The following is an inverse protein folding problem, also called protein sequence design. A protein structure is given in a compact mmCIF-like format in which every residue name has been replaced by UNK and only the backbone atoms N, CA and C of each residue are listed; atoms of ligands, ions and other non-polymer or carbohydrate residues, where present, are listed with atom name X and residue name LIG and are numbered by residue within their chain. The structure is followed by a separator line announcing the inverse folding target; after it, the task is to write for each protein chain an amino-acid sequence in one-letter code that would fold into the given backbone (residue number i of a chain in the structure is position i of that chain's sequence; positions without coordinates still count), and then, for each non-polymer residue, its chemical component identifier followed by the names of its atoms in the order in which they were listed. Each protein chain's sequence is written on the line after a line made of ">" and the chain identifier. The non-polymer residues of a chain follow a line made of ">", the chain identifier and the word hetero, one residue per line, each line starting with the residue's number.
data_IF_094013414049
#
_entry.id   IF_094013414049
#
_cell.length_a   1.000
_cell.length_b   1.000
_cell.length_c   1.000
_cell.angle_alpha   90.00
_cell.angle_beta   90.00
_cell.angle_gamma   90.00
#
_symmetry.space_group_name_H-M   'P 1'
#
loop_
_entity.id
_entity.type
_entity.pdbx_description
1 polymer ?
#
# COMPACT_ATOMS: atom_id res chain seq x y z
N UNK A 1 -11.96 -10.06 23.40
CA UNK A 1 -12.11 -9.60 22.26
C UNK A 1 -10.51 -9.15 21.99
N UNK A 2 -9.72 -10.28 21.25
CA UNK A 2 -8.87 -9.45 20.42
C UNK A 2 -9.01 -8.59 19.42
N UNK A 3 -8.25 -7.85 19.73
CA UNK A 3 -7.94 -6.27 18.76
C UNK A 3 -7.27 -7.08 17.55
N UNK A 4 -7.51 -7.30 16.24
CA UNK A 4 -7.14 -7.86 14.86
C UNK A 4 -6.21 -6.78 14.71
N UNK A 5 -4.97 -6.36 15.06
CA UNK A 5 -3.77 -5.92 14.30
C UNK A 5 -3.87 -6.78 12.93
N UNK A 6 -4.66 -6.25 12.18
CA UNK A 6 -4.26 -6.96 10.46
C UNK A 6 -2.75 -6.46 10.54
N UNK A 7 -1.39 -7.23 10.63
CA UNK A 7 0.18 -6.51 10.49
C UNK A 7 -0.16 -6.96 9.11
N UNK A 8 0.03 -5.70 8.61
CA UNK A 8 1.19 -5.76 6.90
C UNK A 8 2.03 -6.43 6.84
N UNK A 9 1.68 -7.84 6.12
CA UNK A 9 2.90 -8.82 5.97
C UNK A 9 3.73 -8.20 4.62
N UNK A 10 4.73 -8.12 4.58
CA UNK A 10 5.49 -8.06 3.49
C UNK A 10 5.44 -8.79 2.44
N UNK A 11 5.19 -8.87 0.98
CA UNK A 11 5.12 -10.14 -0.05
C UNK A 11 6.65 -10.97 0.55
N UNK A 12 7.64 -10.70 0.33
CA UNK A 12 8.58 -11.45 0.22
C UNK A 12 8.55 -11.91 1.75
N UNK A 13 8.08 -11.97 2.77
CA UNK A 13 7.90 -12.70 3.97
C UNK A 13 6.69 -13.60 3.60
N UNK A 14 5.61 -12.86 2.94
CA UNK A 14 4.31 -13.85 2.72
C UNK A 14 5.18 -14.89 1.47
N UNK A 15 5.10 -14.85 0.73
CA UNK A 15 5.94 -15.71 -0.17
C UNK A 15 7.22 -16.69 0.54
N UNK A 16 7.29 -16.70 1.16
CA UNK A 16 8.50 -17.39 1.94
C UNK A 16 7.75 -19.12 2.15
N UNK A 17 6.82 -18.29 3.25
CA UNK A 17 5.39 -19.45 3.57
C UNK A 17 4.42 -20.03 2.27
N UNK A 18 4.45 -18.91 1.19
CA UNK A 18 3.45 -19.49 0.12
C UNK A 18 4.10 -19.69 -0.95
N UNK A 19 5.15 -20.46 -1.10
CA UNK A 19 5.78 -20.51 -2.53
C UNK A 19 5.64 -20.35 -3.43
N UNK A 20 4.30 -21.43 -4.10
CA UNK A 20 3.55 -21.33 -4.98
C UNK A 20 2.45 -20.45 -5.52
N UNK A 21 2.36 -19.67 -4.71
CA UNK A 21 1.44 -18.17 -4.45
C UNK A 21 1.90 -16.81 -5.48
N UNK A 22 1.33 -16.58 -5.88
CA UNK A 22 1.35 -15.10 -6.62
C UNK A 22 1.18 -14.12 -6.01
N UNK A 23 1.70 -12.83 -6.83
CA UNK A 23 1.84 -11.02 -5.97
C UNK A 23 0.55 -11.05 -6.25
N UNK A 24 -0.83 -11.14 -7.05
CA UNK A 24 -2.11 -11.05 -7.20
C UNK A 24 -2.66 -11.72 -5.98
N UNK A 25 -2.41 -12.67 -6.06
CA UNK A 25 -3.14 -13.58 -4.82
C UNK A 25 -3.05 -13.05 -3.09
N UNK A 26 -1.61 -12.89 -2.92
CA UNK A 26 -1.37 -11.81 -1.53
C UNK A 26 -2.18 -10.46 -1.84
N UNK A 27 -1.85 -9.82 -2.97
CA UNK A 27 -2.72 -8.56 -3.06
C UNK A 27 -3.84 -8.61 -2.61
N UNK A 28 -4.93 -9.51 -2.98
CA UNK A 28 -6.16 -9.97 -2.46
C UNK A 28 -6.32 -10.02 -1.70
N UNK A 29 -5.24 -10.49 -0.49
CA UNK A 29 -5.52 -11.20 1.19
C UNK A 29 -5.22 -9.57 1.66
N UNK A 30 -4.12 -9.08 0.98
CA UNK A 30 -3.40 -8.01 1.40
C UNK A 30 -4.07 -6.22 1.05
N UNK A 31 -5.31 -5.82 1.40
CA UNK A 31 -5.55 -4.44 0.83
C UNK A 31 -4.82 -3.34 1.04
N UNK A 32 -3.75 -3.37 1.88
CA UNK A 32 -2.78 -2.43 2.08
C UNK A 32 -1.63 -2.69 1.10
N UNK A 33 -1.23 -2.29 0.01
CA UNK A 33 0.32 -2.47 -0.69
C UNK A 33 1.02 -1.32 -0.60
N UNK A 34 2.16 -0.80 0.28
CA UNK A 34 2.76 0.04 -0.18
C UNK A 34 3.55 0.31 -1.22
N UNK A 35 3.40 1.65 -1.72
CA UNK A 35 3.78 2.01 -3.32
C UNK A 35 5.35 1.16 -3.42
N UNK A 36 6.41 1.31 -3.02
CA UNK A 36 7.14 0.86 -2.94
C UNK A 36 7.46 -0.81 -3.88
N UNK A 37 6.42 -1.49 -3.02
CA UNK A 37 6.28 -2.65 -3.14
C UNK A 37 5.86 -2.95 -4.29
N UNK A 38 4.32 -2.20 -4.71
CA UNK A 38 3.96 -2.25 -5.59
C UNK A 38 4.56 -1.89 -7.07
N UNK A 39 5.32 -0.94 -7.00
CA UNK A 39 6.44 -0.18 -8.20
C UNK A 39 7.75 -1.19 -8.61
N UNK A 40 7.84 -2.47 -7.25
CA UNK A 40 8.74 -3.12 -7.54
C UNK A 40 8.11 -4.12 -8.88
N UNK A 41 6.68 -4.84 -8.31
CA UNK A 41 5.92 -5.58 -9.44
C UNK A 41 5.68 -4.85 -10.31
N UNK A 42 5.48 -3.36 -10.38
CA UNK A 42 4.72 -2.82 -11.54
C UNK A 42 5.99 -1.74 -11.74
N UNK A 43 6.96 -1.74 -12.24
CA UNK A 43 8.02 -1.05 -13.00
C UNK A 43 7.30 0.36 -13.78
N UNK A 44 6.34 0.37 -14.72
CA UNK A 44 6.08 1.04 -15.20
C UNK A 44 4.52 1.46 -14.84
N UNK A 45 3.78 0.76 -13.41
CA UNK A 45 2.85 2.00 -12.96
C UNK A 45 3.48 2.94 -12.55
N UNK A 46 2.50 4.05 -12.19
CA UNK A 46 2.41 5.47 -11.70
C UNK A 46 1.71 5.76 -10.17
N UNK A 47 2.03 6.58 -9.37
CA UNK A 47 1.79 6.60 -8.14
C UNK A 47 -0.18 6.75 -8.22
N UNK A 48 -0.43 7.44 -9.52
CA UNK A 48 -2.25 7.52 -9.24
C UNK A 48 -2.70 6.00 -10.09
N UNK A 49 -2.23 4.99 -10.24
CA UNK A 49 -2.77 4.17 -10.81
C UNK A 49 -2.58 2.75 -9.65
N UNK A 50 -1.55 3.24 -8.64
CA UNK A 50 -1.55 2.48 -7.47
C UNK A 50 -2.77 2.82 -6.52
N UNK A 51 -2.61 4.21 -6.53
CA UNK A 51 -3.42 4.86 -5.87
C UNK A 51 -5.48 4.50 -5.84
N UNK A 52 -5.78 3.90 -7.28
CA UNK A 52 -6.66 3.81 -7.93
C UNK A 52 -7.24 2.26 -7.41
N UNK A 53 -5.93 1.35 -6.61
CA UNK A 53 -6.18 0.06 -6.42
C UNK A 53 -5.92 0.13 -4.81
N UNK A 54 -5.47 1.60 -3.84
CA UNK A 54 -5.20 1.41 -2.46
C UNK A 54 -5.74 2.96 -2.52
N UNK A 55 -6.59 2.88 -1.73
CA UNK A 55 -7.36 4.23 -0.99
C UNK A 55 -6.85 5.00 -0.23
N UNK A 56 -6.49 4.40 0.68
CA UNK A 56 -5.68 4.70 1.71
C UNK A 56 -3.97 4.48 1.66
N UNK A 57 -3.32 5.36 1.84
CA UNK A 57 -2.45 5.87 1.43
C UNK A 57 -1.78 6.53 2.74
N UNK A 58 -0.39 5.83 3.53
CA UNK A 58 -0.18 5.84 4.93
C UNK A 58 0.82 7.49 5.05
N UNK A 59 0.01 8.67 5.54
CA UNK A 59 1.20 10.18 5.60
C UNK A 59 2.74 9.80 4.94
N UNK A 60 3.33 9.09 5.79
CA UNK A 60 4.71 8.79 5.52
C UNK A 60 5.04 8.90 4.22
N UNK A 61 4.43 7.54 3.14
CA UNK A 61 4.38 7.34 2.16
C UNK A 61 4.17 8.62 1.06
N UNK A 62 2.86 9.42 1.69
CA UNK A 62 2.71 9.89 1.04
C UNK A 62 3.39 11.44 0.60
N UNK A 63 3.83 11.70 1.74
CA UNK A 63 4.96 12.87 2.06
C UNK A 63 5.86 12.47 1.75
N UNK A 64 6.94 11.59 1.14
CA UNK A 64 7.75 10.74 0.39
C UNK A 64 7.64 11.84 -1.16
N UNK A 65 6.33 11.23 -1.26
CA UNK A 65 6.07 11.89 -3.03
C UNK A 65 5.94 13.08 -2.84
N UNK A 66 5.06 13.82 -1.61
CA UNK A 66 4.78 15.14 -2.08
C UNK A 66 5.56 16.04 -0.80
N UNK A 67 6.57 16.46 -1.00
CA UNK A 67 7.80 16.76 0.10
C UNK A 67 7.67 18.43 0.58
N UNK A 68 6.73 18.95 -0.29
CA UNK A 68 5.63 20.47 0.17
C UNK A 68 4.44 20.46 -0.22
N UNK A 69 4.01 18.82 0.71
CA UNK A 69 2.47 18.98 0.86
C UNK A 69 2.34 19.05 2.37
N UNK A 70 1.44 19.56 3.07
CA UNK A 70 0.79 19.50 4.30
C UNK A 70 0.15 17.89 5.16
N UNK A 71 -0.11 17.74 5.86
CA UNK A 71 -0.79 16.91 6.46
C UNK A 71 -1.81 16.87 6.51
N UNK A 72 -2.64 18.39 6.46
CA UNK A 72 -3.95 18.96 5.90
C UNK A 72 -4.48 18.48 4.71
N UNK A 73 -3.77 18.81 3.74
CA UNK A 73 -3.99 18.27 2.28
C UNK A 73 -3.80 17.04 2.07
N UNK A 74 -2.71 15.96 2.84
CA UNK A 74 -3.39 14.07 2.84
C UNK A 74 -4.39 14.33 3.45
N UNK A 75 -4.57 14.39 4.94
CA UNK A 75 -5.73 14.30 5.65
C UNK A 75 -7.43 14.65 4.49
N UNK A 76 -7.43 15.59 4.05
CA UNK A 76 -8.37 16.12 2.73
C UNK A 76 -8.14 15.08 1.81
N UNK A 77 -6.94 14.17 1.30
CA UNK A 77 -7.30 13.60 0.20
C UNK A 77 -7.35 12.12 0.30
N UNK A 78 -7.08 11.38 1.16
CA UNK A 78 -7.50 10.39 1.78
C UNK A 78 -7.98 9.74 3.13
N UNK A 79 -9.12 10.98 3.93
CA UNK A 79 -9.41 10.55 4.62
C UNK A 79 -11.38 11.16 4.83
N UNK A 80 -11.41 12.41 3.62
CA UNK A 80 -12.27 12.56 3.66
C UNK A 80 -13.27 12.87 2.34
N UNK A 81 -13.66 11.39 2.20
CA UNK A 81 -14.54 10.65 0.83
C UNK A 81 -15.56 9.50 1.80
#
# INVERSE_FOLDING_TARGET
>A
MQQGHSSYIPWEQWHQHHPHSSWQQWHHQHPYVPWEQWHHHYPHSTWQQWHQQNPYVPWGQWHQHHPHSSWQQWHQTYHQG
#
